data_IF_510095002360
#
_entry.id   IF_510095002360
#
_cell.length_a   1.000
_cell.length_b   1.000
_cell.length_c   1.000
_cell.angle_alpha   90.00
_cell.angle_beta   90.00
_cell.angle_gamma   90.00
#
_symmetry.space_group_name_H-M   'P 1'
#
loop_
_entity.id
_entity.type
_entity.pdbx_description
1 polymer ?
#
# COMPACT_ATOMS: atom_id res chain seq x y z
N UNK A 1 -7.91 -22.41 16.51
CA UNK A 1 -8.75 -21.03 15.89
C UNK A 1 -10.07 -22.29 15.47
N UNK A 2 -11.14 -22.29 15.57
CA UNK A 2 -12.00 -23.16 14.70
C UNK A 2 -12.34 -22.27 13.26
N UNK A 3 -11.93 -23.17 12.44
CA UNK A 3 -12.10 -22.91 11.00
C UNK A 3 -13.44 -23.40 10.49
N UNK A 4 -14.31 -24.20 11.19
CA UNK A 4 -15.34 -24.60 10.95
C UNK A 4 -16.20 -23.44 11.39
N UNK A 5 -16.36 -23.14 12.34
CA UNK A 5 -16.93 -22.22 12.95
C UNK A 5 -16.88 -20.24 11.62
N UNK A 6 -15.14 -20.13 11.88
CA UNK A 6 -15.31 -19.49 10.81
C UNK A 6 -16.07 -19.47 9.42
N UNK A 7 -15.91 -20.29 8.36
CA UNK A 7 -16.61 -20.91 7.90
C UNK A 7 -18.06 -20.82 7.74
N UNK A 8 -18.77 -21.14 8.48
CA UNK A 8 -19.98 -21.67 9.03
C UNK A 8 -20.62 -20.25 9.18
N UNK A 9 -20.04 -19.20 10.00
CA UNK A 9 -20.58 -17.96 10.22
C UNK A 9 -20.81 -16.76 9.09
N UNK A 10 -20.00 -17.01 8.21
CA UNK A 10 -19.65 -15.91 6.67
C UNK A 10 -19.24 -16.88 5.26
N UNK A 11 -19.86 -17.67 4.88
CA UNK A 11 -19.53 -18.81 3.74
C UNK A 11 -18.76 -18.13 2.38
N UNK A 12 -19.50 -17.01 2.56
CA UNK A 12 -19.30 -16.07 1.05
C UNK A 12 -17.78 -15.44 1.31
N UNK A 13 -17.88 -14.60 2.64
CA UNK A 13 -16.59 -14.12 2.83
C UNK A 13 -15.67 -15.08 3.02
N UNK A 14 -15.62 -16.33 3.37
CA UNK A 14 -14.59 -17.86 3.53
C UNK A 14 -14.45 -17.98 2.66
N UNK A 15 -15.60 -18.40 1.42
CA UNK A 15 -14.80 -18.29 -0.09
C UNK A 15 -13.73 -18.16 -0.72
N UNK A 16 -13.98 -16.57 -0.82
CA UNK A 16 -13.07 -15.35 -1.23
C UNK A 16 -12.17 -15.31 -0.24
N UNK A 17 -11.82 -15.37 0.67
CA UNK A 17 -10.55 -15.28 1.16
C UNK A 17 -9.77 -16.77 1.61
N UNK A 18 -10.48 -17.41 1.32
CA UNK A 18 -9.90 -19.11 1.10
C UNK A 18 -9.08 -19.34 -0.16
N UNK A 19 -9.79 -18.52 -2.05
CA UNK A 19 -9.02 -18.34 -2.92
C UNK A 19 -7.64 -17.90 -3.11
N UNK A 20 -7.29 -16.58 -1.57
CA UNK A 20 -6.18 -16.21 -1.44
C UNK A 20 -5.52 -17.05 -1.01
N UNK A 21 -5.59 -17.62 -0.15
CA UNK A 21 -4.97 -18.89 1.13
C UNK A 21 -4.60 -20.25 -0.22
N UNK A 22 -5.72 -20.84 -1.06
CA UNK A 22 -5.25 -21.84 -1.54
C UNK A 22 -4.13 -20.95 -3.00
N UNK A 23 -4.24 -20.38 -3.36
CA UNK A 23 -3.20 -19.25 -4.29
C UNK A 23 -1.97 -19.57 -3.98
N UNK A 24 -2.32 -18.81 -2.92
CA UNK A 24 -0.53 -18.71 -2.10
C UNK A 24 -0.17 -19.97 -1.83
N UNK A 25 -0.62 -21.38 -0.98
CA UNK A 25 -0.16 -22.29 -1.13
C UNK A 25 0.50 -23.06 -2.70
N UNK A 26 -0.30 -22.63 -3.59
CA UNK A 26 -0.12 -23.30 -5.05
C UNK A 26 1.27 -22.86 -5.55
N UNK A 27 1.58 -21.52 -5.22
CA UNK A 27 2.19 -20.45 -6.26
C UNK A 27 3.61 -21.00 -5.22
N UNK A 28 3.57 -20.28 -4.01
CA UNK A 28 4.86 -21.12 -2.86
C UNK A 28 4.99 -22.46 -2.94
N UNK A 29 4.48 -23.41 -3.13
CA UNK A 29 4.81 -24.86 -3.71
C UNK A 29 5.16 -25.02 -5.00
N UNK A 30 4.57 -24.43 -6.16
CA UNK A 30 5.15 -24.66 -7.12
C UNK A 30 6.33 -23.63 -7.27
N UNK A 31 6.82 -22.91 -7.02
CA UNK A 31 8.11 -22.34 -6.60
C UNK A 31 9.46 -22.98 -5.48
N UNK A 32 8.69 -23.78 -5.07
CA UNK A 32 9.34 -24.45 -4.28
C UNK A 32 10.53 -23.03 -2.94
N UNK A 33 9.09 -21.91 -2.92
CA UNK A 33 10.38 -20.61 -2.23
C UNK A 33 9.08 -19.58 -2.19
N UNK A 34 9.14 -19.07 -0.84
CA UNK A 34 8.31 -18.28 -0.59
C UNK A 34 7.97 -17.35 0.93
N UNK A 35 6.56 -17.12 1.01
CA UNK A 35 6.25 -17.15 2.38
C UNK A 35 4.88 -17.18 2.31
N UNK A 36 4.46 -18.27 2.58
CA UNK A 36 2.91 -18.65 2.86
C UNK A 36 1.95 -17.95 4.16
N UNK A 37 2.66 -17.79 4.74
CA UNK A 37 1.98 -17.72 6.63
C UNK A 37 1.21 -16.63 6.73
N UNK A 38 2.16 -15.41 6.56
CA UNK A 38 1.28 -13.93 6.41
C UNK A 38 -0.06 -13.80 4.95
N UNK A 39 0.34 -14.22 4.04
CA UNK A 39 -0.82 -13.99 2.75
C UNK A 39 -1.83 -14.72 3.28
N UNK A 40 -1.71 -16.06 4.06
CA UNK A 40 -2.81 -17.02 4.60
C UNK A 40 -3.53 -16.06 6.15
N UNK A 41 -3.29 -15.85 6.79
CA UNK A 41 -3.40 -15.02 7.79
C UNK A 41 -4.08 -13.56 7.57
N UNK A 42 -3.80 -12.78 6.64
CA UNK A 42 -4.26 -11.35 6.28
C UNK A 42 -5.11 -11.62 5.49
N UNK A 43 -5.67 -13.12 4.40
CA UNK A 43 -6.36 -13.01 3.79
C UNK A 43 -7.83 -12.56 4.23
N UNK A 44 -8.59 -12.31 5.75
CA UNK A 44 -9.51 -12.21 5.57
C UNK A 44 -9.73 -10.56 5.62
N UNK A 45 -8.30 -9.93 6.38
CA UNK A 45 -8.42 -8.86 6.36
C UNK A 45 -8.67 -7.96 4.66
N UNK A 46 -7.75 -8.48 4.06
CA UNK A 46 -7.42 -8.06 2.61
C UNK A 46 -9.07 -8.19 2.08
N UNK A 47 -9.62 -8.94 2.19
CA UNK A 47 -10.71 -9.55 1.25
C UNK A 47 -11.75 -8.27 1.47
N UNK A 48 -12.02 -8.13 3.21
CA UNK A 48 -13.04 -7.41 3.48
C UNK A 48 -12.34 -5.39 2.98
N UNK A 49 -11.21 -5.39 2.73
CA UNK A 49 -10.70 -4.15 2.28
C UNK A 49 -11.18 -4.13 0.75
N UNK A 50 -10.75 -4.97 -0.04
CA UNK A 50 -10.92 -4.53 -1.60
C UNK A 50 -12.35 -5.09 -1.53
N UNK A 51 -13.50 -5.75 -0.82
CA UNK A 51 -14.60 -6.29 -1.12
C UNK A 51 -15.58 -4.56 -0.61
N UNK A 52 -15.07 -4.16 0.23
CA UNK A 52 -16.15 -3.17 0.96
C UNK A 52 -15.58 -1.50 0.63
N UNK A 53 -14.32 -1.46 1.13
CA UNK A 53 -13.95 0.02 1.46
C UNK A 53 -12.40 0.51 0.36
N UNK A 54 -11.91 -0.46 -0.53
CA UNK A 54 -10.63 0.37 -1.97
C UNK A 54 -11.71 0.54 -3.17
N UNK A 55 -11.48 1.88 -3.12
CA UNK A 55 -11.69 2.72 -3.84
C UNK A 55 -10.75 2.17 -5.38
N UNK A 56 -11.41 1.28 -6.26
CA UNK A 56 -10.67 0.52 -7.19
C UNK A 56 -11.28 0.77 -8.66
N UNK A 57 -10.62 0.76 -9.78
CA UNK A 57 -11.21 -0.13 -11.00
C UNK A 57 -9.83 -0.94 -11.70
N UNK A 58 -10.19 -2.38 -11.79
CA UNK A 58 -9.03 -2.66 -11.92
C UNK A 58 -8.51 -2.53 -13.60
N UNK A 59 -9.10 -2.57 -14.26
CA UNK A 59 -9.05 -1.85 -15.79
C UNK A 59 -8.59 -0.97 -15.56
N UNK A 60 -8.22 0.02 -14.96
CA UNK A 60 -7.36 1.38 -14.75
C UNK A 60 -6.66 1.51 -13.82
N UNK A 61 -5.56 0.90 -13.71
CA UNK A 61 -4.49 1.32 -12.41
C UNK A 61 -3.80 2.49 -12.21
N UNK A 62 -4.21 3.20 -13.29
CA UNK A 62 -3.33 4.36 -13.49
C UNK A 62 -4.41 5.51 -13.28
N UNK A 63 -5.65 5.46 -12.86
CA UNK A 63 -6.38 6.32 -12.08
C UNK A 63 -5.98 7.43 -10.54
N UNK A 64 -5.83 8.14 -11.18
CA UNK A 64 -4.85 9.12 -10.40
C UNK A 64 -5.60 9.26 -9.05
N UNK A 65 -7.38 9.20 -8.72
CA UNK A 65 -7.84 9.26 -7.34
C UNK A 65 -8.01 8.32 -6.63
N UNK A 66 -7.78 7.14 -7.42
CA UNK A 66 -8.31 5.45 -6.57
C UNK A 66 -8.04 5.37 -5.17
N UNK A 67 -8.03 4.72 -4.20
CA UNK A 67 -7.36 4.23 -3.22
C UNK A 67 -6.07 2.98 -3.67
N UNK A 68 -5.12 3.78 -2.63
CA UNK A 68 -3.79 3.16 -2.54
C UNK A 68 -3.57 1.84 -1.64
N UNK A 69 -3.35 0.72 -2.26
CA UNK A 69 -2.58 -0.05 -1.09
C UNK A 69 -1.22 -0.60 -1.25
N UNK A 70 -0.44 -0.52 0.11
CA UNK A 70 0.76 -0.73 0.14
C UNK A 70 0.86 -2.16 1.19
N UNK A 71 1.64 -3.53 0.34
CA UNK A 71 2.12 -4.45 1.28
C UNK A 71 3.25 -4.13 1.98
N UNK A 72 3.51 -3.76 3.11
CA UNK A 72 5.09 -3.21 3.69
C UNK A 72 5.28 -4.22 3.86
N UNK A 73 4.84 -5.15 4.52
CA UNK A 73 5.57 -6.70 4.41
C UNK A 73 5.56 -7.16 3.32
N UNK A 74 6.22 -6.97 2.91
CA UNK A 74 6.46 -7.56 1.17
C UNK A 74 7.01 -8.77 0.98
N UNK A 75 7.33 -9.90 1.90
CA UNK A 75 7.27 -10.48 1.87
C UNK A 75 6.00 -11.58 1.34
N UNK A 76 5.00 -11.30 2.00
CA UNK A 76 4.00 -11.79 1.91
C UNK A 76 3.44 -11.29 0.53
N UNK A 77 3.83 -11.37 -0.61
CA UNK A 77 3.83 -10.76 -1.99
C UNK A 77 2.68 -11.59 -3.06
N UNK A 78 2.75 -13.05 -2.36
CA UNK A 78 1.26 -13.62 -3.04
C UNK A 78 0.16 -13.13 -2.19
N UNK A 79 0.53 -12.35 -1.32
CA UNK A 79 -1.36 -11.54 -0.96
C UNK A 79 -1.81 -11.01 -1.90
N UNK A 80 -0.94 -10.05 -2.77
CA UNK A 80 -1.08 -8.40 -3.40
C UNK A 80 -1.38 -9.55 -4.47
N UNK A 81 -0.84 -10.15 -5.19
CA UNK A 81 -0.77 -11.01 -6.68
C UNK A 81 -1.95 -11.95 -6.72
N UNK A 82 -2.43 -12.80 -5.63
CA UNK A 82 -3.54 -13.24 -5.60
C UNK A 82 -5.02 -12.24 -5.42
N UNK A 83 -4.67 -11.23 -5.02
CA UNK A 83 -5.84 -10.13 -5.02
C UNK A 83 -5.52 -9.09 -6.68
N UNK A 84 -4.64 -9.07 -7.27
CA UNK A 84 -4.41 -8.54 -8.32
C UNK A 84 -5.25 -9.82 -9.33
N UNK A 85 -4.76 -11.13 -9.35
CA UNK A 85 -5.60 -12.03 -10.49
C UNK A 85 -6.48 -12.22 -10.28
N UNK A 86 -7.39 -12.02 -8.73
CA UNK A 86 -8.55 -12.35 -8.42
C UNK A 86 -9.56 -11.31 -9.12
N UNK A 87 -8.88 -10.14 -8.50
CA UNK A 87 -9.79 -8.78 -9.48
C UNK A 87 -9.57 -8.62 -10.74
N UNK A 88 -9.03 -9.55 -11.45
CA UNK A 88 -8.99 -9.32 -12.99
C UNK A 88 -8.19 -8.31 -13.42
N UNK A 89 -6.71 -7.63 -12.64
CA UNK A 89 -5.59 -6.56 -13.11
C UNK A 89 -5.14 -7.26 -14.91
N UNK A 90 -5.12 -6.62 -15.70
CA UNK A 90 -4.47 -6.97 -17.03
C UNK A 90 -3.02 -7.15 -16.59
N UNK A 91 -2.72 -8.74 -17.53
CA UNK A 91 -1.18 -8.63 -17.28
C UNK A 91 -0.95 -9.49 -15.64
N UNK A 92 -1.97 -9.84 -15.03
CA UNK A 92 -1.78 -10.78 -13.88
C UNK A 92 -2.98 -11.87 -13.86
N UNK A 93 -2.91 -12.80 -14.64
CA UNK A 93 -3.54 -13.87 -15.36
C UNK A 93 -2.98 -14.90 -14.40
N UNK A 94 -3.73 -16.38 -14.45
CA UNK A 94 -2.73 -17.24 -13.88
C UNK A 94 -1.64 -17.91 -14.27
N UNK A 95 -1.22 -17.79 -15.07
CA UNK A 95 -0.09 -17.90 -15.59
C UNK A 95 1.04 -16.97 -14.97
N UNK A 96 0.89 -15.99 -14.49
CA UNK A 96 1.99 -15.04 -13.61
C UNK A 96 1.67 -15.72 -12.24
N UNK A 97 0.84 -15.98 -11.63
CA UNK A 97 0.81 -16.81 -10.22
C UNK A 97 1.47 -18.15 -9.92
N UNK A 98 1.25 -19.04 -11.48
CA UNK A 98 1.92 -20.19 -11.32
C UNK A 98 3.61 -19.94 -11.44
N UNK A 99 4.14 -18.86 -12.58
CA UNK A 99 5.12 -18.15 -12.17
C UNK A 99 5.84 -17.40 -11.17
N UNK A 100 5.12 -17.62 -9.91
CA UNK A 100 5.67 -17.15 -9.39
C UNK A 100 7.38 -17.55 -8.52
N UNK A 101 8.06 -16.12 -8.61
CA UNK A 101 9.85 -16.51 -8.58
C UNK A 101 10.30 -16.69 -9.34
N UNK A 102 9.68 -16.88 -10.99
CA UNK A 102 10.41 -17.37 -12.06
C UNK A 102 10.76 -15.98 -12.66
N UNK A 103 12.58 -16.34 -13.25
CA UNK A 103 12.71 -15.19 -13.97
C UNK A 103 12.11 -14.81 -15.28
N UNK A 104 11.82 -13.70 -15.12
CA UNK A 104 11.03 -12.54 -16.41
C UNK A 104 9.53 -12.69 -15.71
N UNK A 105 9.22 -13.66 -14.39
CA UNK A 105 7.52 -12.93 -14.30
C UNK A 105 7.07 -11.88 -13.51
N UNK A 106 6.21 -11.08 -13.72
CA UNK A 106 5.49 -10.21 -13.03
C UNK A 106 5.54 -10.23 -11.26
N UNK A 107 5.42 -11.42 -11.03
CA UNK A 107 5.22 -11.91 -9.96
C UNK A 107 6.58 -12.41 -9.19
N UNK A 108 7.40 -11.17 -8.88
CA UNK A 108 8.79 -11.51 -8.02
C UNK A 108 8.79 -12.17 -6.81
N UNK A 109 9.70 -11.92 -5.66
CA UNK A 109 9.86 -12.65 -4.68
C UNK A 109 9.50 -11.50 -3.80
N UNK A 110 9.36 -10.23 -4.14
CA UNK A 110 8.84 -9.15 -3.44
C UNK A 110 8.27 -8.00 -4.27
N UNK A 111 7.06 -7.37 -4.06
CA UNK A 111 6.00 -6.54 -5.19
C UNK A 111 7.16 -6.08 -5.61
N UNK A 112 7.74 -5.04 -6.76
CA UNK A 112 8.10 -4.37 -7.49
C UNK A 112 6.88 -3.67 -8.59
N UNK A 113 7.40 -2.01 -8.20
CA UNK A 113 6.17 -1.11 -9.16
C UNK A 113 6.26 -1.16 -10.37
N UNK A 114 7.46 -1.33 -11.09
CA UNK A 114 8.57 -1.43 -12.46
C UNK A 114 7.90 -2.55 -13.18
N UNK A 115 7.25 -3.66 -12.86
CA UNK A 115 7.30 -4.89 -13.22
C UNK A 115 5.72 -4.79 -13.53
N UNK A 116 4.36 -4.00 -12.39
CA UNK A 116 3.16 -3.95 -12.84
C UNK A 116 2.31 -2.86 -12.31
N UNK A 117 1.24 -1.70 -12.92
CA UNK A 117 1.06 -0.38 -12.81
C UNK A 117 0.19 -0.52 -11.67
N UNK A 118 -0.22 -1.61 -11.00
CA UNK A 118 -1.33 -1.99 -10.04
C UNK A 118 -0.24 -2.19 -8.79
N UNK A 119 1.20 -1.89 -8.96
CA UNK A 119 1.66 -2.26 -7.92
C UNK A 119 2.15 -0.72 -7.07
N UNK A 120 2.11 -0.08 -6.45
CA UNK A 120 2.25 1.11 -5.71
C UNK A 120 3.68 1.45 -5.87
N UNK A 121 4.45 0.56 -4.92
CA UNK A 121 6.03 0.78 -4.27
C UNK A 121 6.52 -0.53 -3.86
N UNK A 122 7.83 -0.78 -4.93
CA UNK A 122 8.44 -1.43 -4.10
C UNK A 122 8.88 -1.77 -3.13
N UNK A 123 8.51 -2.81 -2.63
CA UNK A 123 8.57 -3.35 -0.75
C UNK A 123 9.40 -4.31 -0.71
N UNK A 124 9.55 -4.99 0.32
CA UNK A 124 10.52 -6.21 0.86
C UNK A 124 11.35 -6.06 2.23
N UNK A 125 12.64 -5.30 2.06
CA UNK A 125 13.08 -4.38 2.90
C UNK A 125 11.94 -3.82 4.02
N UNK A 126 11.93 -4.16 5.12
CA UNK A 126 10.71 -4.39 5.89
C UNK A 126 10.93 -2.37 6.40
N UNK A 127 9.92 -1.96 6.71
CA UNK A 127 9.60 -0.47 7.36
C UNK A 127 9.28 0.60 6.03
N UNK A 128 9.91 -0.10 4.80
CA UNK A 128 9.66 0.92 3.91
C UNK A 128 8.61 1.45 3.25
N UNK A 129 7.59 0.12 3.11
CA UNK A 129 6.14 0.50 2.73
C UNK A 129 5.75 1.22 3.52
N UNK A 130 5.57 0.91 5.04
CA UNK A 130 4.63 2.01 5.45
C UNK A 130 5.39 3.63 5.92
N UNK A 131 6.81 3.71 5.50
CA UNK A 131 7.18 4.60 5.17
C UNK A 131 6.80 5.77 3.92
N UNK A 132 6.55 5.02 2.89
CA UNK A 132 6.19 5.40 1.75
C UNK A 132 5.01 5.74 1.27
N UNK A 133 3.79 5.27 2.57
CA UNK A 133 2.36 5.60 2.72
C UNK A 133 2.27 6.39 3.14
N UNK A 134 3.32 7.34 4.05
CA UNK A 134 2.87 8.32 4.69
C UNK A 134 3.66 9.44 3.31
N UNK A 135 4.46 9.34 2.49
CA UNK A 135 4.85 10.42 1.26
C UNK A 135 2.90 10.10 0.40
N UNK A 136 2.32 8.58 0.48
CA UNK A 136 1.41 9.30 -0.22
C UNK A 136 0.54 9.32 -0.26
N UNK A 137 -0.40 9.63 1.49
CA UNK A 137 -0.86 10.27 2.08
C UNK A 137 -0.40 11.90 2.53
N UNK A 138 0.96 12.37 2.14
CA UNK A 138 0.99 13.48 2.05
C UNK A 138 0.97 14.19 0.43
N UNK A 139 0.75 13.46 -0.35
CA UNK A 139 0.85 13.75 -2.05
C UNK A 139 -0.72 13.77 -1.88
N UNK A 140 -1.38 12.93 -1.39
CA UNK A 140 -2.84 12.75 -1.28
C UNK A 140 -3.49 14.37 -0.76
N UNK A 141 -2.59 14.53 0.11
CA UNK A 141 -3.29 16.26 1.03
C UNK A 141 -2.94 17.68 0.31
N UNK A 142 -1.61 17.47 -0.70
CA UNK A 142 -0.92 18.37 -1.47
C UNK A 142 -1.95 18.08 -2.67
N UNK A 143 -2.57 17.20 -2.89
CA UNK A 143 -3.17 17.20 -4.57
C UNK A 143 -4.74 17.72 -3.99
N UNK A 144 -5.29 17.23 -3.23
CA UNK A 144 -6.33 17.80 -2.29
C UNK A 144 -6.66 19.26 -2.13
N UNK A 145 -5.68 19.35 -1.54
CA UNK A 145 -5.37 20.86 -1.24
C UNK A 145 -5.49 22.03 -2.77
N UNK A 146 -5.34 21.42 -3.74
CA UNK A 146 -4.77 21.95 -4.86
C UNK A 146 -6.11 21.78 -5.96
N UNK A 147 -6.60 20.76 -6.17
CA UNK A 147 -7.71 20.39 -6.75
C UNK A 147 -9.24 19.97 -6.52
N UNK A 148 -8.88 20.04 -4.93
CA UNK A 148 -10.35 20.02 -4.14
C UNK A 148 -10.63 18.62 -3.94
N UNK A 149 -11.32 18.49 -2.94
CA UNK A 149 -12.12 16.74 -2.87
C UNK A 149 -12.96 16.04 -3.65
N UNK A 150 -13.32 17.30 -4.51
CA UNK A 150 -13.75 16.35 -6.06
C UNK A 150 -13.18 15.69 -6.79
N UNK A 151 -12.32 16.11 -7.08
CA UNK A 151 -11.02 15.77 -8.02
C UNK A 151 -9.61 14.30 -7.15
N UNK A 152 -9.55 14.92 -5.95
CA UNK A 152 -8.86 14.12 -5.01
C UNK A 152 -9.40 14.41 -3.56
N UNK A 153 -9.64 13.20 -3.32
CA UNK A 153 -10.13 12.12 -1.92
C UNK A 153 -10.04 10.85 -2.20
N UNK A 154 -9.21 10.14 -1.87
CA UNK A 154 -8.64 8.93 -2.01
C UNK A 154 -7.96 8.56 -0.52
N UNK A 155 -7.89 7.23 -0.10
CA UNK A 155 -7.05 6.91 1.34
C UNK A 155 -6.07 6.07 0.89
N UNK A 156 -5.18 5.59 1.88
CA UNK A 156 -3.72 4.88 1.54
C UNK A 156 -4.09 4.25 2.59
N UNK A 157 -3.96 2.89 2.40
CA UNK A 157 -4.08 1.43 2.91
C UNK A 157 -3.02 0.95 3.08
N UNK A 158 -2.53 0.57 4.25
CA UNK A 158 -0.97 -0.23 4.56
C UNK A 158 -1.26 -1.82 5.06
N UNK A 159 -0.86 -2.47 4.25
CA UNK A 159 -0.24 -4.45 5.61
C UNK A 159 0.85 -3.73 5.80
N UNK A 160 1.31 -4.29 7.35
CA UNK A 160 2.90 -3.82 8.04
C UNK A 160 2.35 -5.24 9.17
N UNK A 161 4.08 -5.56 9.58
CA UNK A 161 4.01 -7.06 10.03
C UNK A 161 5.11 -6.40 11.13
N UNK A 162 5.10 -7.12 12.78
CA UNK A 162 5.81 -7.21 13.52
C UNK A 162 6.96 -6.52 12.70
N UNK A 163 8.00 -6.94 11.73
CA UNK A 163 8.74 -6.76 10.96
C UNK A 163 9.43 -5.15 10.81
N UNK A 164 8.43 -4.72 9.85
CA UNK A 164 8.17 -3.27 9.65
C UNK A 164 8.04 -2.55 11.15
N UNK A 165 7.40 -3.19 12.27
CA UNK A 165 7.18 -1.80 13.28
C UNK A 165 8.62 -1.60 14.49
N UNK A 166 9.35 -2.96 14.08
CA UNK A 166 10.85 -2.66 14.68
C UNK A 166 11.81 -2.21 14.25
N UNK A 167 11.63 -1.67 12.63
CA UNK A 167 12.26 -1.02 11.78
C UNK A 167 12.60 0.36 12.27
N UNK A 168 13.62 0.90 12.76
CA UNK A 168 13.39 2.67 12.99
C UNK A 168 13.18 3.42 11.98
N UNK A 169 12.99 3.00 10.69
CA UNK A 169 12.15 3.78 9.88
C UNK A 169 10.84 4.13 9.97
N UNK A 170 10.34 3.32 10.56
CA UNK A 170 9.06 3.32 10.98
C UNK A 170 8.76 4.05 11.74
N UNK A 171 9.19 4.05 12.94
CA UNK A 171 9.13 5.16 14.01
C UNK A 171 8.90 6.72 13.52
N UNK A 172 10.41 7.10 12.57
CA UNK A 172 10.31 8.42 12.24
C UNK A 172 9.11 8.50 11.21
N UNK A 173 8.37 7.52 10.28
CA UNK A 173 7.39 7.86 9.35
C UNK A 173 6.25 7.93 10.64
N UNK A 174 6.18 7.10 11.73
CA UNK A 174 4.47 6.78 12.38
C UNK A 174 4.87 8.56 13.05
N UNK A 175 5.55 8.65 13.50
CA UNK A 175 5.88 10.52 14.01
C UNK A 175 5.60 11.53 13.05
N UNK A 176 6.30 11.57 11.90
CA UNK A 176 5.62 12.29 11.31
C UNK A 176 4.34 12.45 10.44
N UNK A 177 3.79 11.11 10.32
CA UNK A 177 2.11 11.05 10.00
C UNK A 177 1.40 11.88 11.17
N UNK A 178 1.66 11.74 11.90
CA UNK A 178 0.72 11.88 13.83
C UNK A 178 0.74 13.31 13.90
N UNK A 179 2.06 13.67 13.53
CA UNK A 179 2.60 15.09 13.77
C UNK A 179 1.57 15.96 12.45
N UNK A 180 1.54 15.35 10.91
CA UNK A 180 0.14 16.11 10.30
C UNK A 180 -0.67 15.71 10.21
N UNK A 181 -1.34 14.57 11.36
CA UNK A 181 -2.34 14.05 10.80
C UNK A 181 -3.14 13.88 10.25
N UNK A 182 -2.75 12.90 9.20
CA UNK A 182 -2.93 12.14 7.60
C UNK A 182 -3.98 11.35 8.41
N UNK A 183 -5.24 12.16 8.30
CA UNK A 183 -6.58 10.94 8.32
C UNK A 183 -6.90 10.47 7.00
N UNK A 184 -6.21 10.12 6.11
CA UNK A 184 -6.33 8.75 4.91
C UNK A 184 -5.51 8.08 5.38
N UNK A 185 -4.56 8.11 5.81
CA UNK A 185 -3.62 6.94 6.37
C UNK A 185 -4.14 6.20 7.01
N UNK A 186 -4.38 4.50 6.81
CA UNK A 186 -5.27 3.26 7.37
C UNK A 186 -3.88 2.52 7.42
N UNK A 187 -3.11 2.23 8.50
CA UNK A 187 -2.41 0.63 8.67
C UNK A 187 -3.11 -0.26 9.60
N UNK A 188 -3.73 -1.27 8.63
CA UNK A 188 -3.00 -2.84 9.56
C UNK A 188 -2.04 -3.30 10.09
N UNK A 189 -2.33 -3.36 11.44
CA UNK A 189 -1.02 -3.97 11.67
C UNK A 189 -1.31 -5.55 11.38
N UNK A 190 -0.94 -6.34 11.42
CA UNK A 190 -0.95 -8.44 11.34
C UNK A 190 -0.08 -8.27 12.32
N UNK A 191 -1.10 -8.03 13.71
CA UNK A 191 -0.25 -8.82 15.07
C UNK A 191 -0.93 -10.52 15.30
N UNK A 192 -0.29 -10.86 14.81
CA UNK A 192 0.27 -12.47 14.26
C UNK A 192 0.90 -13.33 15.82
N UNK A 193 2.22 -12.09 16.34
CA UNK A 193 3.18 -12.52 17.57
C UNK A 193 4.29 -13.65 16.90
N UNK A 194 4.48 -13.75 15.85
CA UNK A 194 5.47 -14.37 15.00
C UNK A 194 6.15 -13.64 14.57
N UNK A 195 7.49 -13.97 14.29
CA UNK A 195 8.59 -13.31 13.66
C UNK A 195 9.47 -14.72 12.69
N UNK A 196 10.74 -14.59 12.15
CA UNK A 196 11.17 -15.33 11.43
C UNK A 196 12.06 -16.56 12.87
N UNK A 197 12.60 -15.66 14.31
CA UNK A 197 13.19 -16.19 14.95
C UNK A 197 11.91 -17.11 16.26
N UNK A 198 10.57 -16.91 16.01
CA UNK A 198 10.09 -17.18 17.46
C UNK A 198 8.60 -16.18 17.44
N UNK A 199 8.32 -16.39 18.70
CA UNK A 199 7.30 -15.22 19.40
C UNK A 199 7.85 -14.22 19.34
N UNK A 200 7.40 -12.63 18.74
CA UNK A 200 7.88 -11.35 18.89
C UNK A 200 8.40 -10.88 20.03
N UNK A 201 8.20 -11.50 21.43
CA UNK A 201 9.01 -11.51 22.71
C UNK A 201 10.24 -11.95 23.13
N UNK A 202 10.80 -12.28 21.98
CA UNK A 202 11.99 -13.01 22.16
C UNK A 202 12.75 -11.80 21.82
N UNK A 203 12.44 -10.46 20.72
CA UNK A 203 13.61 -9.72 20.30
C UNK A 203 13.04 -8.29 20.55
N UNK A 204 11.56 -8.19 20.55
CA UNK A 204 10.51 -6.94 21.22
C UNK A 204 9.78 -7.01 22.42
N UNK A 205 9.84 -5.65 22.58
CA UNK A 205 8.68 -5.72 24.25
C UNK A 205 8.00 -4.53 23.80
N UNK A 206 7.91 -3.76 22.77
CA UNK A 206 7.46 -2.94 22.62
C UNK A 206 5.85 -2.55 22.25
N UNK A 207 4.57 -1.64 23.50
CA UNK A 207 3.33 -1.66 23.24
C UNK A 207 3.18 -1.27 22.12
N UNK A 208 3.10 -1.85 21.01
CA UNK A 208 2.51 -0.86 19.42
C UNK A 208 1.48 -0.50 19.75
N UNK A 209 0.27 -0.71 20.13
CA UNK A 209 -0.56 0.19 20.23
C UNK A 209 -0.57 1.35 21.15
N UNK A 210 0.69 1.83 22.66
CA UNK A 210 0.77 2.71 22.87
C UNK A 210 1.45 3.85 22.26
N UNK A 211 2.83 2.78 21.26
CA UNK A 211 3.90 3.84 20.32
C UNK A 211 2.72 4.50 19.64
N UNK A 212 1.79 4.17 18.70
CA UNK A 212 0.98 4.60 18.23
C UNK A 212 0.04 5.97 18.82
N UNK A 213 -0.81 5.11 20.01
CA UNK A 213 -0.89 6.25 20.61
C UNK A 213 -0.47 7.50 20.85
N UNK A 214 0.57 7.36 21.84
CA UNK A 214 1.79 8.33 21.69
C UNK A 214 2.39 8.98 20.95
N UNK A 215 2.18 8.88 19.53
CA UNK A 215 2.51 9.14 17.92
C UNK A 215 1.33 10.16 17.55
N UNK A 216 0.38 10.15 18.50
CA UNK A 216 -1.25 11.05 17.64
C UNK A 216 -2.07 10.19 16.95
N UNK A 217 -1.72 8.76 16.85
CA UNK A 217 -2.99 8.02 15.65
C UNK A 217 -4.16 7.80 16.88
N UNK A 218 -4.91 7.55 15.82
CA UNK A 218 -6.38 6.37 16.39
C UNK A 218 -6.05 5.27 16.27
N UNK A 219 -6.17 4.59 16.94
CA UNK A 219 -5.66 2.97 17.06
C UNK A 219 -7.19 2.17 17.62
N UNK A 220 -7.25 1.00 16.98
CA UNK A 220 -8.77 -0.09 17.14
C UNK A 220 -7.67 -1.12 17.28
N UNK A 221 -8.32 -2.51 17.88
CA UNK A 221 -7.66 -3.28 17.76
C UNK A 221 -9.01 -4.06 18.10
N UNK A 222 -8.76 -5.48 16.58
CA UNK A 222 -10.11 -5.91 16.17
C UNK A 222 -9.38 -7.75 16.46
N UNK A 223 -10.20 -8.94 16.11
CA UNK A 223 -10.04 -10.00 15.55
C UNK A 223 -9.98 -9.71 13.96
N UNK A 224 -9.01 -9.86 13.91
CA UNK A 224 -8.55 -10.22 12.18
C UNK A 224 -9.57 -10.95 11.32
N UNK A 225 -10.20 -12.34 11.92
CA UNK A 225 -10.75 -13.56 11.55
C UNK A 225 -12.19 -12.89 11.18
N UNK A 226 -12.84 -11.83 11.96
CA UNK A 226 -14.19 -11.46 12.05
C UNK A 226 -14.47 -10.40 11.06
N UNK A 227 -15.10 -10.44 9.57
CA UNK A 227 -15.24 -9.90 8.79
C UNK A 227 -15.90 -8.39 8.78
N UNK A 228 -17.31 -8.56 10.25
CA UNK A 228 -18.05 -7.42 10.73
C UNK A 228 -17.10 -6.70 11.34
N UNK A 229 -15.95 -7.35 12.43
CA UNK A 229 -15.19 -6.61 13.13
C UNK A 229 -14.49 -5.32 12.28
N UNK A 230 -13.87 -6.15 10.73
CA UNK A 230 -12.69 -5.37 9.97
C UNK A 230 -13.18 -4.43 9.60
N UNK A 231 -14.71 -4.32 8.68
CA UNK A 231 -15.54 -3.54 7.98
C UNK A 231 -15.85 -2.63 9.03
N UNK A 232 -15.91 -3.18 10.45
CA UNK A 232 -16.85 -1.61 11.07
C UNK A 232 -15.15 -0.92 11.87
N UNK A 233 -14.11 -1.87 11.88
CA UNK A 233 -12.76 -0.85 12.35
C UNK A 233 -12.50 -0.20 11.00
N UNK A 234 -12.64 -0.42 9.46
CA UNK A 234 -12.21 0.53 8.56
C UNK A 234 -13.33 1.58 8.46
N UNK A 235 -14.77 1.43 8.40
CA UNK A 235 -15.35 2.41 8.85
C UNK A 235 -15.60 3.12 9.78
N UNK A 236 -14.96 3.04 11.02
CA UNK A 236 -14.47 3.79 12.11
C UNK A 236 -13.52 4.56 12.00
N UNK A 237 -12.31 4.53 11.18
CA UNK A 237 -11.22 4.35 10.71
C UNK A 237 -11.26 6.04 9.81
N UNK A 238 -12.30 5.97 8.91
CA UNK A 238 -13.13 6.80 7.77
C UNK A 238 -13.12 8.00 8.66
N UNK A 239 -13.58 7.73 9.84
CA UNK A 239 -14.52 9.22 10.84
C UNK A 239 -13.37 10.08 11.48
N UNK A 240 -12.61 9.85 11.46
CA UNK A 240 -11.22 10.37 12.33
C UNK A 240 -10.41 11.59 11.54
N UNK A 241 -9.83 13.06 12.10
CA UNK A 241 -9.00 13.05 11.02
C UNK A 241 -7.34 12.50 11.52
N UNK A 242 -7.21 11.80 12.46
CA UNK A 242 -6.27 11.30 12.68
C UNK A 242 -5.49 9.91 11.96
N UNK A 243 -4.52 9.98 11.73
CA UNK A 243 -3.89 8.62 11.02
C UNK A 243 -4.48 7.20 11.73
N UNK A 244 -4.42 6.24 11.48
CA UNK A 244 -5.40 5.06 12.00
C UNK A 244 -4.57 4.08 12.10
N UNK A 245 -4.34 3.36 13.22
CA UNK A 245 -3.99 1.99 13.08
C UNK A 245 -5.03 0.89 13.40
N UNK A 246 -5.31 -0.14 12.44
CA UNK A 246 -6.04 -0.93 12.91
C UNK A 246 -5.14 -2.56 13.25
N UNK A 247 -5.10 -2.75 14.34
CA UNK A 247 -4.20 -4.05 15.36
C UNK A 247 -4.97 -5.27 14.66
N UNK A 248 -5.06 -5.80 13.77
CA UNK A 248 -5.59 -7.21 13.66
C UNK A 248 -5.19 -8.38 13.86
N UNK A 249 -5.50 -8.63 15.26
CA UNK A 249 -5.25 -10.19 15.78
C UNK A 249 -5.05 -11.15 14.72
N UNK A 250 -4.82 -12.44 14.05
CA UNK A 250 -4.52 -13.23 13.58
C UNK A 250 -3.55 -14.19 13.86
N UNK A 251 -3.64 -15.36 12.77
CA UNK A 251 -2.95 -16.33 13.02
C UNK A 251 -2.03 -16.50 12.00
N UNK A 252 -0.77 -16.81 11.89
CA UNK A 252 0.13 -16.80 10.71
C UNK A 252 -0.41 -18.60 10.67
N UNK A 253 0.03 -18.49 8.96
CA UNK A 253 -0.46 -20.07 8.80
C UNK A 253 -2.10 -20.75 8.76
N UNK A 254 -2.56 -19.87 9.02
CA UNK A 254 -4.16 -20.05 9.54
C UNK A 254 -4.38 -21.54 9.29
N UNK A 255 -4.96 -22.93 9.78
CA UNK A 255 -5.14 -23.86 8.94
C UNK A 255 -4.13 -25.01 8.70
N UNK A 256 -3.19 -24.08 8.63
CA UNK A 256 -1.63 -25.29 8.79
C UNK A 256 -1.20 -25.68 9.56
N UNK A 257 -0.30 -27.26 9.37
CA UNK A 257 -0.08 -27.47 10.47
C UNK A 257 1.15 -26.65 11.56
N UNK A 258 1.75 -25.74 10.82
CA UNK A 258 2.85 -24.87 11.29
C UNK A 258 2.15 -23.50 11.44
N UNK A 259 0.89 -23.27 11.97
CA UNK A 259 0.08 -22.26 12.13
C UNK A 259 0.78 -21.72 13.81
N UNK A 260 0.70 -20.25 14.03
CA UNK A 260 1.29 -20.06 15.00
C UNK A 260 3.10 -20.64 15.48
N UNK A 261 3.28 -20.67 14.38
CA UNK A 261 5.18 -20.97 14.46
C UNK A 261 6.05 -20.45 13.27
N UNK A 262 6.94 -19.82 13.97
CA UNK A 262 8.14 -19.51 13.27
C UNK A 262 8.51 -20.16 11.83
N UNK A 263 7.89 -21.45 11.63
CA UNK A 263 7.98 -22.27 10.59
C UNK A 263 6.65 -21.79 9.92
N UNK A 264 5.72 -21.64 9.95
CA UNK A 264 4.86 -20.92 9.10
C UNK A 264 5.04 -19.56 8.49
N UNK A 265 6.21 -18.92 8.91
CA UNK A 265 6.40 -17.75 8.03
C UNK A 265 7.07 -18.14 6.74
N UNK A 266 7.44 -19.11 6.66
CA UNK A 266 8.32 -19.72 4.92
C UNK A 266 7.70 -20.00 4.37
N UNK A 267 8.61 -21.17 3.26
CA UNK A 267 7.62 -21.54 2.63
C UNK A 267 7.24 -23.00 3.25
N UNK A 268 5.92 -23.15 3.14
CA UNK A 268 5.26 -23.84 3.64
C UNK A 268 4.73 -25.41 1.76
N UNK A 269 5.67 -25.88 2.15
CA UNK A 269 5.87 -27.00 0.62
C UNK A 269 5.25 -28.65 0.83
N UNK A 270 5.13 -28.96 1.76
CA UNK A 270 4.88 -30.43 2.42
C UNK A 270 3.12 -30.68 1.51
N UNK A 271 3.01 -31.62 0.94
CA UNK A 271 2.18 -31.53 0.25
C UNK A 271 1.02 -31.71 1.13
N UNK A 272 1.17 -33.08 1.85
CA UNK A 272 0.01 -33.33 2.84
C UNK A 272 -0.12 -32.62 4.02
N UNK A 273 0.55 -31.35 4.01
CA UNK A 273 0.13 -30.40 5.20
C UNK A 273 -0.61 -29.23 4.13
N UNK A 274 -0.10 -29.29 3.18
CA UNK A 274 -0.84 -28.90 2.23
C UNK A 274 -2.78 -29.12 2.21
N UNK A 275 -2.65 -30.41 1.33
CA UNK A 275 -4.19 -30.76 1.19
C UNK A 275 -4.62 -31.02 2.33
N UNK A 276 -4.19 -31.37 3.36
CA UNK A 276 -5.03 -31.26 4.86
C UNK A 276 -5.29 -29.78 5.56
N UNK A 277 -4.36 -28.82 4.62
CA UNK A 277 -5.20 -27.06 5.11
C UNK A 277 -6.10 -26.75 4.28
N UNK A 278 -6.47 -27.15 3.30
CA UNK A 278 -7.24 -26.91 2.13
C UNK A 278 -8.42 -27.78 2.38
N UNK A 279 -8.55 -29.30 2.66
CA UNK A 279 -9.61 -29.86 3.24
C UNK A 279 -10.09 -28.97 4.33
N UNK A 280 -9.28 -28.56 5.07
CA UNK A 280 -10.28 -27.78 6.63
C UNK A 280 -10.97 -26.74 5.87
N UNK A 281 -10.31 -25.62 4.82
CA UNK A 281 -11.04 -25.01 4.51
C UNK A 281 -12.24 -24.82 3.83
N UNK A 282 -12.40 -26.45 3.09
CA UNK A 282 -13.16 -26.64 2.10
C UNK A 282 -12.84 -26.74 0.81
N UNK A 283 -11.29 -26.14 0.56
CA UNK A 283 -11.33 -26.16 -0.66
C UNK A 283 -10.96 -27.37 -1.67
N UNK A 284 -11.75 -27.92 -2.74
CA UNK A 284 -11.70 -29.34 -3.29
C UNK A 284 -11.20 -28.60 -5.19
N UNK A 285 -10.70 -27.83 -5.34
CA UNK A 285 -10.34 -27.36 -6.50
C UNK A 285 -8.97 -27.86 -6.81
N UNK A 286 -8.28 -28.19 -7.74
CA UNK A 286 -7.52 -28.58 -8.08
C UNK A 286 -6.28 -27.06 -7.78
N UNK A 287 -4.72 -27.77 -8.02
CA UNK A 287 -3.81 -26.38 -7.79
C UNK A 287 -4.13 -25.44 -9.28
N UNK A 288 -4.00 -23.74 -8.42
CA UNK A 288 -4.68 -23.11 -9.80
C UNK A 288 -5.89 -22.64 -10.21
N UNK A 289 -6.57 -23.46 -9.67
CA UNK A 289 -7.87 -23.56 -10.21
C UNK A 289 -9.21 -23.10 -9.21
N UNK A 290 -9.59 -21.86 -9.89
CA UNK A 290 -10.46 -20.86 -8.99
C UNK A 290 -11.59 -21.22 -9.29
N UNK A 291 -12.62 -21.93 -8.84
CA UNK A 291 -13.97 -21.83 -8.97
C UNK A 291 -14.81 -20.87 -9.50
N UNK A 292 -15.52 -20.85 -10.74
CA UNK A 292 -15.64 -19.97 -11.35
C UNK A 292 -16.54 -18.88 -10.90
N UNK A 293 -17.56 -19.29 -9.87
CA UNK A 293 -18.29 -18.90 -8.99
C UNK A 293 -17.67 -17.14 -8.27
N UNK A 294 -16.60 -17.94 -7.83
CA UNK A 294 -15.34 -17.11 -6.86
C UNK A 294 -14.79 -16.25 -7.67
N UNK A 295 -14.32 -16.72 -8.76
CA UNK A 295 -13.82 -15.82 -9.51
C UNK A 295 -14.33 -14.87 -10.04
N UNK A 296 -15.83 -14.73 -10.97
CA UNK A 296 -16.77 -14.33 -10.65
C UNK A 296 -16.79 -12.75 -9.42
N UNK A 297 -17.53 -13.27 -8.54
CA UNK A 297 -17.33 -12.69 -7.51
C UNK A 297 -16.13 -11.40 -6.97
N UNK A 298 -14.58 -12.07 -7.44
CA UNK A 298 -14.08 -11.29 -6.89
C UNK A 298 -13.46 -10.53 -8.27
N UNK A 299 -13.83 -10.71 -9.57
CA UNK A 299 -13.86 -9.54 -11.11
C UNK A 299 -15.26 -8.93 -10.26
N UNK A 300 -16.44 -9.32 -9.89
CA UNK A 300 -17.45 -8.11 -9.93
C UNK A 300 -16.61 -6.93 -8.80
N UNK A 301 -16.02 -7.41 -7.91
CA UNK A 301 -14.81 -6.86 -7.01
C UNK A 301 -14.09 -5.80 -7.85
N UNK A 302 -13.61 -6.33 -8.72
CA UNK A 302 -12.34 -5.59 -9.32
C UNK A 302 -12.93 -4.13 -10.26
N UNK A 303 -14.24 -4.56 -10.92
CA UNK A 303 -15.31 -3.99 -12.31
C UNK A 303 -15.63 -3.01 -11.58
N UNK A 304 -16.18 -2.87 -10.05
CA UNK A 304 -16.94 -2.24 -9.55
C UNK A 304 -16.78 -0.47 -9.36
N UNK A 305 -15.53 -0.09 -9.24
CA UNK A 305 -14.55 1.08 -9.06
C UNK A 305 -14.87 2.21 -10.84
N UNK A 306 -15.51 0.93 -12.01
CA UNK A 306 -15.71 1.89 -13.20
C UNK A 306 -16.79 2.92 -13.18
N UNK A 307 -17.90 2.92 -12.75
CA UNK A 307 -18.65 4.52 -12.41
C UNK A 307 -18.02 4.92 -11.24
N UNK A 308 -17.28 5.07 -10.40
CA UNK A 308 -17.06 5.90 -9.58
C UNK A 308 -15.70 6.47 -10.42
N UNK A 309 -15.12 6.09 -10.87
CA UNK A 309 -13.66 6.59 -12.45
C UNK A 309 -14.49 7.31 -13.08
N UNK A 310 -15.39 6.99 -13.72
CA UNK A 310 -16.07 7.51 -14.71
C UNK A 310 -16.82 8.73 -14.57
N UNK A 311 -17.64 8.63 -13.17
CA UNK A 311 -17.66 9.98 -12.75
C UNK A 311 -17.01 10.84 -11.94
N UNK A 312 -15.71 10.44 -11.80
CA UNK A 312 -14.49 11.09 -11.67
C UNK A 312 -14.20 11.72 -12.97
N UNK A 313 -14.26 11.07 -13.94
CA UNK A 313 -13.84 11.96 -14.93
C UNK A 313 -14.40 12.53 -16.13
N UNK A 314 -15.89 12.67 -15.33
CA UNK A 314 -16.90 13.84 -15.85
C UNK A 314 -16.49 14.74 -14.93
N UNK A 315 -16.05 14.57 -13.60
CA UNK A 315 -15.74 15.94 -12.78
C UNK A 315 -14.55 16.51 -13.12
N UNK A 316 -14.10 15.88 -13.92
CA UNK A 316 -12.62 16.44 -14.60
C UNK A 316 -12.98 17.04 -15.80
N UNK A 317 -13.27 16.98 -16.86
CA UNK A 317 -13.80 17.22 -17.45
C UNK A 317 -14.80 18.60 -17.42
N UNK A 318 -15.46 19.16 -16.52
CA UNK A 318 -16.10 20.37 -15.97
C UNK A 318 -15.20 21.11 -15.84
N UNK A 319 -14.30 20.61 -15.04
CA UNK A 319 -12.85 21.64 -14.71
C UNK A 319 -12.49 22.79 -16.00
N UNK A 320 -11.99 24.11 -15.62
CA UNK A 320 -10.91 24.81 -16.90
C UNK A 320 -10.20 23.92 -17.99
N UNK A 321 -10.90 24.20 -18.66
CA UNK A 321 -9.11 23.96 -19.74
C UNK A 321 -7.54 23.92 -19.06
N UNK A 322 -7.39 25.34 -18.31
CA UNK A 322 -6.07 25.79 -18.16
C UNK A 322 -5.84 24.27 -16.29
N UNK A 323 -6.73 24.04 -16.21
CA UNK A 323 -6.97 23.43 -15.14
C UNK A 323 -6.56 21.88 -15.47
N UNK A 324 -7.49 21.96 -16.61
CA UNK A 324 -7.17 19.96 -16.68
C UNK A 324 -5.82 20.03 -17.51
N UNK A 325 -5.63 20.93 -18.23
CA UNK A 325 -4.13 20.88 -18.93
C UNK A 325 -3.00 20.52 -17.84
N UNK A 326 -3.11 21.56 -16.85
CA UNK A 326 -1.85 21.39 -15.57
C UNK A 326 -2.33 20.12 -14.99
N UNK A 327 -3.31 19.32 -14.48
CA UNK A 327 -3.26 18.37 -14.25
C UNK A 327 -2.96 17.26 -15.06
N UNK A 328 -3.51 16.96 -16.68
CA UNK A 328 -2.88 16.41 -17.26
C UNK A 328 -1.09 16.18 -17.55
N UNK A 329 -1.12 17.47 -16.99
CA UNK A 329 0.65 17.68 -17.31
C UNK A 329 1.35 17.05 -16.46
N UNK A 330 0.80 17.16 -14.71
CA UNK A 330 1.28 16.78 -13.32
C UNK A 330 0.96 15.10 -13.87
N UNK A 331 0.29 14.59 -14.50
CA UNK A 331 0.20 13.34 -14.04
C UNK A 331 0.89 12.38 -15.20
N UNK A 332 1.50 13.29 -16.35
CA UNK A 332 1.92 12.93 -17.56
C UNK A 332 3.77 12.80 -16.94
N UNK A 333 3.98 13.89 -15.99
CA UNK A 333 5.35 14.00 -15.17
C UNK A 333 6.19 14.73 -16.55
N UNK A 334 5.13 15.67 -17.38
CA UNK A 334 5.66 16.83 -17.72
C UNK A 334 6.33 18.24 -17.13
N UNK A 335 7.38 18.51 -17.77
CA UNK A 335 7.49 19.71 -17.37
C UNK A 335 7.40 21.20 -18.56
N UNK A 336 6.49 22.33 -17.59
CA UNK A 336 5.90 23.30 -18.28
C UNK A 336 7.08 24.16 -19.21
N UNK A 337 6.54 24.07 -20.29
CA UNK A 337 7.66 24.84 -21.35
C UNK A 337 8.56 25.79 -21.12
N UNK A 338 8.14 26.61 -20.25
CA UNK A 338 8.70 27.97 -19.58
C UNK A 338 10.04 27.55 -18.91
N UNK A 339 10.26 26.43 -17.59
CA UNK A 339 11.20 26.14 -17.10
C UNK A 339 12.59 25.96 -18.26
N UNK A 340 12.43 25.44 -18.88
CA UNK A 340 13.68 25.28 -19.92
C UNK A 340 14.43 26.81 -20.11
N UNK A 341 13.76 27.54 -20.32
CA UNK A 341 13.99 29.17 -21.03
C UNK A 341 14.22 29.51 -19.64
N UNK A 342 13.98 29.72 -18.30
CA UNK A 342 14.36 30.37 -17.24
C UNK A 342 15.57 29.80 -16.60
N UNK A 343 15.79 28.60 -17.31
CA UNK A 343 16.95 27.65 -16.36
C UNK A 343 18.43 27.87 -17.39
N UNK A 344 17.93 28.66 -18.46
CA UNK A 344 19.11 29.01 -19.58
C UNK A 344 18.98 30.43 -19.10
N UNK A 345 17.91 31.00 -18.71
CA UNK A 345 18.53 32.75 -18.46
C UNK A 345 19.30 32.11 -17.14
N UNK A 346 18.81 31.71 -16.18
CA UNK A 346 20.12 31.88 -14.66
C UNK A 346 21.37 31.35 -15.15
N UNK A 347 21.48 30.12 -15.99
CA UNK A 347 23.01 29.25 -16.80
C UNK A 347 23.57 30.81 -17.10
N UNK A 348 22.97 31.61 -17.77
CA UNK A 348 23.91 32.89 -18.94
C UNK A 348 24.13 33.77 -17.91
N UNK A 349 22.96 34.18 -17.02
CA UNK A 349 23.22 35.36 -15.79
C UNK A 349 24.47 34.34 -14.83
N UNK A 350 24.32 33.53 -14.16
CA UNK A 350 25.80 33.07 -13.48
C UNK A 350 26.80 33.39 -14.01
N UNK A 351 26.89 32.28 -15.27
CA UNK A 351 28.45 32.72 -16.35
C UNK A 351 28.69 34.34 -16.60
N UNK A 352 28.24 34.74 -16.98
CA UNK A 352 28.57 36.66 -17.13
C UNK A 352 28.98 36.52 -15.55
N UNK A 353 28.26 37.04 -14.50
CA UNK A 353 28.32 37.77 -13.59
C UNK A 353 29.58 36.61 -12.51
N UNK A 354 29.77 35.86 -12.43
CA UNK A 354 30.65 34.58 -11.59
C UNK A 354 30.62 35.35 -10.58
N UNK A 355 29.32 35.15 -9.66
CA UNK A 355 29.59 35.61 -8.18
C UNK A 355 29.70 33.96 -7.22
N UNK A 356 30.66 34.89 -6.29
CA UNK A 356 31.47 33.80 -5.62
C UNK A 356 30.26 33.43 -4.15
N UNK A 357 29.86 32.14 -4.39
CA UNK A 357 28.80 31.68 -3.85
C UNK A 357 29.27 29.86 -3.58
N UNK A 358 28.68 29.64 -2.17
CA UNK A 358 29.12 28.27 -2.16
C UNK A 358 28.10 27.95 -2.90
N UNK A 359 28.25 25.90 -2.80
CA UNK A 359 27.29 24.90 -4.21
C UNK A 359 25.75 25.02 -2.99
N UNK A 360 25.56 25.16 -1.77
CA UNK A 360 24.28 25.01 -0.99
C UNK A 360 23.75 26.30 -1.56
N UNK A 361 24.56 27.41 -1.64
CA UNK A 361 23.55 28.76 -1.89
C UNK A 361 23.37 28.69 -3.83
N UNK A 362 23.95 28.02 -4.23
CA UNK A 362 23.43 27.82 -5.92
C UNK A 362 23.01 27.60 -5.80
N UNK A 363 22.86 25.79 -5.17
CA UNK A 363 21.43 25.10 -5.03
C UNK A 363 20.54 26.36 -4.44
N UNK A 364 19.88 26.54 -3.90
CA UNK A 364 19.00 27.26 -3.18
C UNK A 364 18.40 28.51 -4.86
N UNK A 365 19.41 28.89 -5.41
CA UNK A 365 19.47 30.25 -6.37
C UNK A 365 18.79 29.21 -7.75
N UNK A 366 18.78 28.33 -7.81
CA UNK A 366 18.07 27.23 -8.92
C UNK A 366 16.96 26.56 -8.16
N UNK A 367 16.57 26.18 -6.56
CA UNK A 367 15.10 25.94 -6.40
C UNK A 367 14.58 28.07 -6.54
N UNK A 368 14.93 29.13 -6.08
CA UNK A 368 13.88 30.23 -7.31
C UNK A 368 13.61 30.47 -7.97
N UNK A 369 14.91 29.43 -9.11
CA UNK A 369 14.12 29.82 -10.55
C UNK A 369 13.10 28.39 -10.97
N UNK A 370 12.98 27.18 -10.02
CA UNK A 370 12.13 25.69 -10.39
C UNK A 370 11.00 26.04 -10.12
N UNK A 371 10.68 26.29 -8.48
CA UNK A 371 9.57 26.25 -7.53
C UNK A 371 8.57 26.81 -8.08
N UNK A 372 8.65 28.42 -8.31
CA UNK A 372 7.48 29.07 -9.03
C UNK A 372 6.89 28.98 -10.23
N UNK A 373 7.98 27.84 -10.91
CA UNK A 373 7.20 27.15 -12.30
C UNK A 373 6.74 25.60 -12.34
N UNK A 374 7.27 24.97 -11.32
CA UNK A 374 7.25 23.43 -10.97
C UNK A 374 5.88 23.45 -9.47
N UNK A 375 4.78 24.35 -9.54
CA UNK A 375 3.72 24.46 -8.29
C UNK A 375 3.92 22.98 -7.71
N UNK A 376 3.72 21.74 -8.40
CA UNK A 376 3.96 20.38 -7.85
C UNK A 376 5.16 20.11 -7.12
N UNK A 377 6.07 20.80 -7.32
CA UNK A 377 7.23 20.44 -6.10
C UNK A 377 6.62 20.60 -4.92
N UNK A 378 7.31 19.21 -4.13
CA UNK A 378 7.24 19.17 -2.77
C UNK A 378 9.03 18.66 -2.55
N UNK A 379 9.58 19.09 -1.13
CA UNK A 379 10.67 19.03 -0.94
C UNK A 379 11.09 19.92 0.72
N UNK A 380 12.22 19.37 1.10
CA UNK A 380 12.15 20.10 2.63
C UNK A 380 13.58 19.41 3.10
N UNK A 381 13.92 19.33 4.40
CA UNK A 381 15.35 19.25 4.78
C UNK A 381 14.96 18.90 6.15
N UNK A 382 15.95 17.77 6.40
CA UNK A 382 16.01 16.94 7.99
C UNK A 382 16.42 18.01 9.14
N UNK A 383 15.38 18.62 9.73
CA UNK A 383 15.77 19.68 10.59
C UNK A 383 17.10 20.95 10.13
N UNK A 384 17.67 21.17 9.16
CA UNK A 384 17.71 21.73 8.42
C UNK A 384 18.32 22.65 7.49
N UNK A 385 16.95 23.16 7.21
CA UNK A 385 16.43 24.25 6.26
C UNK A 385 17.66 25.42 6.31
N UNK A 386 17.63 26.02 7.66
CA UNK A 386 18.46 26.95 7.34
C UNK A 386 20.45 27.00 6.67
N UNK A 387 20.29 25.36 7.04
CA UNK A 387 21.75 25.10 6.84
C UNK A 387 22.36 25.07 5.55
N UNK A 388 20.85 24.23 4.49
CA UNK A 388 20.81 23.16 3.68
C UNK A 388 20.48 24.44 2.03
N UNK A 389 19.72 25.47 3.31
CA UNK A 389 18.87 26.33 1.73
C UNK A 389 17.83 25.48 0.86
N UNK A 390 17.40 25.02 1.44
CA UNK A 390 16.20 24.53 0.64
C UNK A 390 14.69 25.21 0.54
N UNK A 391 14.14 26.07 1.50
CA UNK A 391 12.84 26.68 1.60
C UNK A 391 13.03 28.33 0.86
N UNK A 392 12.76 27.71 -0.25
CA UNK A 392 12.69 29.77 -1.25
C UNK A 392 11.61 30.36 -0.66
N UNK A 393 11.15 31.67 -1.05
CA UNK A 393 10.47 32.73 -0.59
C UNK A 393 8.91 32.02 -0.78
N UNK A 394 9.09 31.89 -2.48
CA UNK A 394 7.69 31.33 -2.86
C UNK A 394 7.27 29.98 -2.41
N UNK A 395 8.17 29.20 -1.39
CA UNK A 395 7.89 27.48 -0.90
C UNK A 395 6.78 27.82 0.60
N UNK A 396 5.65 27.72 0.84
CA UNK A 396 5.31 27.44 2.25
C UNK A 396 5.43 26.34 3.03
N UNK A 397 5.00 26.21 4.18
CA UNK A 397 5.05 24.84 5.02
C UNK A 397 4.11 24.31 5.01
N UNK A 398 3.97 22.33 4.37
CA UNK A 398 3.23 21.62 4.40
C UNK A 398 2.65 21.62 5.74
N UNK A 399 1.58 21.78 6.37
CA UNK A 399 0.45 21.26 7.13
C UNK A 399 -0.74 21.24 7.10
N UNK A 400 -1.44 20.44 7.80
CA UNK A 400 -2.64 20.30 7.06
C UNK A 400 -3.48 20.75 7.95
#
# INVERSE_FOLDING_TARGET
>A
MDIAALRTANPDHWKKATAIRALTLDAVHAANSGHSGMPMGMADVATVLFEKHLKFDASAPNWPDRDRFILSAGHGSMLLYSLLHLTGYKGMEIDQIRNFRQWGALTAGHPENFLHDAIETTTGPLGQGIANSVGFAMAEESLRARYGAKLMNHYTYVIAGDGCLMEGISQEAIGLAGRHELGRLIVFWDNNNITIDGTVELSDRTDQVKRFKASGWHVIEIDGHDPKAIDAAITEAKKTSKPSMIACKTHIALGHAAQDTSKGHGALTDEAQMAAAKEAYGWTSAPFDVPADIKQAWEAIGARGASEREAWEARLAEASERRQAEFERIFALDTPKQLSARIKALKKQISAEAPKVATRKSSEMVLEVVNPIMPETMGGSADLTGSNNTKTGDLGVFDV
#
